data_IF_857505703285
#
_entry.id   IF_857505703285
#
_cell.length_a   1.000
_cell.length_b   1.000
_cell.length_c   1.000
_cell.angle_alpha   90.00
_cell.angle_beta   90.00
_cell.angle_gamma   90.00
#
_symmetry.space_group_name_H-M   'P 1'
#
loop_
_entity.id
_entity.type
_entity.pdbx_description
1 polymer ?
#
# COMPACT_ATOMS: atom_id res chain seq x y z
N UNK A 1 14.66 -18.62 16.26
CA UNK A 1 15.62 -19.66 14.87
C UNK A 1 15.29 -18.46 13.76
N UNK A 2 15.98 -18.59 12.87
CA UNK A 2 15.75 -18.02 11.09
C UNK A 2 15.70 -19.20 10.33
N UNK A 3 14.77 -18.90 9.47
CA UNK A 3 14.61 -20.03 8.43
C UNK A 3 15.19 -19.24 6.93
N UNK A 4 16.50 -19.69 6.71
CA UNK A 4 16.84 -19.54 5.24
C UNK A 4 16.48 -19.84 4.27
N UNK A 5 16.68 -18.76 3.23
CA UNK A 5 16.30 -19.39 1.46
C UNK A 5 17.75 -18.85 0.77
N UNK A 6 17.70 -20.17 0.82
CA UNK A 6 19.42 -20.82 0.83
C UNK A 6 19.49 -21.01 -1.31
N UNK A 7 20.89 -20.40 -1.69
CA UNK A 7 20.99 -20.67 -3.09
C UNK A 7 20.47 -22.28 -3.61
N UNK A 8 20.38 -23.17 -3.00
CA UNK A 8 19.91 -24.30 -3.37
C UNK A 8 18.11 -24.22 -3.69
N UNK A 9 17.78 -23.57 -2.71
CA UNK A 9 16.21 -22.97 -2.88
C UNK A 9 15.75 -21.95 -4.33
N UNK A 10 16.74 -21.21 -4.57
CA UNK A 10 16.55 -20.39 -5.58
C UNK A 10 17.08 -21.30 -6.78
N UNK A 11 17.90 -21.79 -7.05
CA UNK A 11 18.33 -22.61 -7.89
C UNK A 11 16.99 -23.66 -8.60
N UNK A 12 16.48 -24.31 -7.58
CA UNK A 12 15.07 -25.32 -7.39
C UNK A 12 13.83 -24.50 -8.19
N UNK A 13 13.86 -22.99 -8.21
CA UNK A 13 12.76 -22.29 -8.74
C UNK A 13 12.78 -22.71 -10.67
N UNK A 14 14.03 -22.93 -11.10
CA UNK A 14 14.48 -22.94 -12.88
C UNK A 14 13.86 -24.46 -13.03
N UNK A 15 13.88 -25.17 -11.93
CA UNK A 15 13.43 -26.68 -12.51
C UNK A 15 11.65 -27.35 -12.46
N UNK A 16 11.20 -25.71 -12.11
CA UNK A 16 9.62 -26.19 -11.60
C UNK A 16 8.70 -25.66 -12.06
N UNK A 17 7.56 -26.05 -12.51
CA UNK A 17 6.47 -25.42 -13.38
C UNK A 17 6.31 -24.21 -12.10
N UNK A 18 6.06 -22.70 -13.05
CA UNK A 18 5.76 -21.60 -12.04
C UNK A 18 4.61 -21.40 -13.04
N UNK A 19 3.43 -21.05 -11.67
CA UNK A 19 2.16 -19.86 -11.71
C UNK A 19 2.16 -19.23 -12.42
N UNK A 20 1.85 -18.85 -13.78
CA UNK A 20 1.86 -17.61 -14.31
C UNK A 20 0.94 -16.36 -14.03
N UNK A 21 0.92 -15.18 -13.72
CA UNK A 21 -0.14 -14.22 -13.34
C UNK A 21 -0.87 -14.02 -15.29
N UNK A 22 -2.01 -13.68 -15.31
CA UNK A 22 -2.66 -13.33 -16.45
C UNK A 22 -2.26 -12.18 -17.10
N UNK A 23 -1.93 -12.30 -18.22
CA UNK A 23 -1.60 -11.37 -19.04
C UNK A 23 -2.44 -9.85 -18.74
N UNK A 24 -2.25 -8.93 -18.62
CA UNK A 24 -2.75 -7.74 -18.26
C UNK A 24 -2.59 -6.78 -19.70
N UNK A 25 -3.64 -6.49 -20.78
CA UNK A 25 -3.15 -5.49 -21.94
C UNK A 25 -3.16 -4.11 -21.69
N UNK A 26 -2.06 -3.85 -22.33
CA UNK A 26 -2.25 -2.15 -22.19
C UNK A 26 -3.51 -1.78 -22.41
N UNK A 27 -3.88 -0.45 -21.51
CA UNK A 27 -5.35 0.38 -21.50
C UNK A 27 -6.36 -0.70 -21.38
N UNK A 28 -6.71 -2.29 -20.72
CA UNK A 28 -7.65 -3.00 -20.21
C UNK A 28 -8.12 -2.23 -19.36
N UNK A 29 -7.72 -1.70 -18.25
CA UNK A 29 -8.24 -1.17 -17.20
C UNK A 29 -7.82 0.51 -17.21
N UNK A 30 -9.17 1.15 -16.99
CA UNK A 30 -9.20 2.39 -16.41
C UNK A 30 -8.46 2.81 -15.50
N UNK A 31 -7.81 3.70 -15.15
CA UNK A 31 -7.28 3.83 -13.65
C UNK A 31 -8.74 4.55 -12.64
N UNK A 32 -8.08 3.76 -11.66
CA UNK A 32 -9.05 4.00 -10.52
C UNK A 32 -9.55 5.06 -9.81
N UNK A 33 -8.36 6.46 -9.91
CA UNK A 33 -7.99 7.73 -9.28
C UNK A 33 -7.08 8.28 -10.77
N UNK A 34 -7.79 8.82 -11.51
CA UNK A 34 -7.38 9.97 -12.77
C UNK A 34 -6.26 10.70 -12.40
N UNK A 35 -4.90 10.40 -12.73
CA UNK A 35 -4.36 11.70 -12.40
C UNK A 35 -3.37 11.57 -10.64
N UNK A 36 -4.10 10.04 -10.35
CA UNK A 36 -2.74 9.56 -9.16
C UNK A 36 -2.10 8.19 -10.10
N UNK A 37 -1.08 8.20 -9.51
CA UNK A 37 -0.34 6.50 -9.08
C UNK A 37 -0.61 5.74 -8.08
N UNK A 38 -1.04 4.96 -7.79
CA UNK A 38 -1.44 3.72 -6.88
C UNK A 38 -0.51 3.04 -7.30
N UNK A 39 0.40 2.67 -5.99
CA UNK A 39 0.50 1.12 -5.63
C UNK A 39 0.82 0.87 -4.13
N UNK A 40 1.14 -0.74 -3.84
CA UNK A 40 0.96 -1.31 -2.45
C UNK A 40 -0.13 -1.13 -1.98
N UNK A 41 -1.12 -1.86 -1.95
CA UNK A 41 -2.41 -1.66 -1.46
C UNK A 41 -2.87 -2.67 -0.25
N UNK A 42 -3.40 -2.34 0.53
CA UNK A 42 -3.74 -3.38 1.42
C UNK A 42 -4.89 -3.10 2.35
N UNK A 43 -5.67 -4.08 2.84
CA UNK A 43 -6.96 -3.87 3.42
C UNK A 43 -7.04 -3.28 4.99
N UNK A 44 -7.83 -2.60 5.33
CA UNK A 44 -7.99 -2.64 6.83
C UNK A 44 -8.59 -4.64 7.16
N UNK A 45 -7.64 -5.11 8.06
CA UNK A 45 -7.77 -6.43 8.26
C UNK A 45 -8.38 -6.69 9.64
N UNK A 46 -9.28 -7.88 9.68
CA UNK A 46 -9.18 -8.34 11.53
C UNK A 46 -7.63 -9.19 11.78
N UNK A 47 -8.22 -9.23 13.29
CA UNK A 47 -6.96 -10.04 13.94
C UNK A 47 -6.45 -11.27 13.13
N UNK A 48 -7.23 -11.97 12.42
CA UNK A 48 -6.89 -13.48 12.06
C UNK A 48 -6.22 -12.73 10.31
N UNK A 49 -6.14 -11.80 9.77
CA UNK A 49 -5.67 -11.59 8.57
C UNK A 49 -6.80 -11.33 7.94
N UNK A 50 -8.34 -12.30 7.72
CA UNK A 50 -9.00 -11.64 7.12
C UNK A 50 -9.32 -10.40 6.82
N UNK A 51 -10.15 -9.72 5.46
CA UNK A 51 -10.53 -8.17 5.22
C UNK A 51 -11.56 -8.00 6.19
N UNK A 52 -11.71 -6.85 6.74
CA UNK A 52 -12.82 -6.47 7.74
C UNK A 52 -13.49 -5.95 6.88
N UNK A 53 -15.14 -6.25 6.99
CA UNK A 53 -16.27 -5.51 6.71
C UNK A 53 -16.39 -3.99 7.13
N UNK A 54 -16.43 -3.04 6.12
CA UNK A 54 -16.51 -1.51 7.18
C UNK A 54 -17.33 -1.02 6.15
N UNK A 55 -18.77 -0.61 6.76
CA UNK A 55 -19.73 0.14 5.99
C UNK A 55 -20.28 -1.01 5.03
N UNK A 56 -20.01 -2.24 4.41
CA UNK A 56 -20.38 -2.93 3.62
C UNK A 56 -19.37 -3.02 2.24
N UNK A 57 -18.08 -2.67 2.73
CA UNK A 57 -16.99 -3.23 1.69
C UNK A 57 -15.63 -2.96 2.62
N UNK A 58 -14.83 -3.11 1.54
CA UNK A 58 -13.05 -3.22 1.94
C UNK A 58 -12.72 -1.31 2.17
N UNK A 59 -12.32 -1.09 3.76
CA UNK A 59 -11.42 0.06 3.70
C UNK A 59 -10.20 -0.16 3.25
N UNK A 60 -9.51 0.59 2.42
CA UNK A 60 -7.97 0.15 1.50
C UNK A 60 -7.15 1.23 2.04
N UNK A 61 -5.99 0.63 1.86
CA UNK A 61 -5.41 1.98 2.41
C UNK A 61 -4.16 1.86 1.34
N UNK A 62 -3.76 2.49 0.22
CA UNK A 62 -3.08 2.88 -0.97
C UNK A 62 -2.00 4.00 -0.47
N UNK A 63 -0.71 3.56 -1.21
CA UNK A 63 0.21 4.41 -1.42
C UNK A 63 -0.03 5.28 -2.85
N UNK A 64 -0.34 6.72 -2.87
CA UNK A 64 -0.68 7.24 -3.66
C UNK A 64 0.36 8.56 -3.68
N UNK A 65 0.97 9.11 -5.29
CA UNK A 65 0.98 10.24 -5.50
C UNK A 65 0.70 10.57 -6.86
N UNK A 66 0.82 12.02 -6.98
CA UNK A 66 0.73 12.81 -8.14
C UNK A 66 1.54 11.94 -9.80
N UNK A 67 0.55 11.70 -10.40
CA UNK A 67 1.11 11.44 -11.67
C UNK A 67 2.03 12.06 -12.34
N UNK A 68 3.63 11.70 -12.11
CA UNK A 68 5.25 12.42 -12.69
C UNK A 68 5.44 11.82 -14.21
N UNK A 69 5.80 12.61 -14.82
CA UNK A 69 6.65 12.15 -16.20
C UNK A 69 7.27 10.98 -15.85
N UNK A 70 8.10 11.14 -14.81
CA UNK A 70 9.32 9.93 -14.46
C UNK A 70 7.98 9.49 -12.84
N UNK A 71 7.29 8.21 -13.56
CA UNK A 71 6.61 7.51 -12.36
C UNK A 71 7.78 6.80 -11.15
N UNK A 72 9.32 6.69 -11.03
CA UNK A 72 10.14 6.27 -10.47
C UNK A 72 10.09 7.90 -9.15
N UNK A 73 9.97 8.45 -9.76
CA UNK A 73 9.76 9.84 -8.92
C UNK A 73 8.96 9.84 -7.94
N UNK A 74 7.50 9.31 -7.71
CA UNK A 74 6.32 9.29 -6.62
C UNK A 74 6.80 8.74 -5.41
N UNK A 75 7.85 7.95 -5.67
CA UNK A 75 8.23 7.56 -4.12
C UNK A 75 9.01 8.08 -3.20
N UNK A 76 9.48 9.84 -3.95
CA UNK A 76 9.44 10.43 -3.21
C UNK A 76 8.31 11.64 -2.49
N UNK A 77 6.93 11.29 -3.41
CA UNK A 77 5.79 12.10 -2.53
C UNK A 77 4.90 11.45 -2.13
N UNK A 78 5.44 10.45 -1.49
CA UNK A 78 4.13 8.53 -1.02
C UNK A 78 3.45 9.64 -0.13
N UNK A 79 1.93 9.80 0.04
CA UNK A 79 1.38 9.45 0.76
C UNK A 79 0.25 8.15 1.23
N UNK A 80 -0.08 7.48 2.38
CA UNK A 80 -1.07 6.76 2.27
C UNK A 80 -2.65 7.42 2.32
N UNK A 81 -3.16 6.92 1.18
CA UNK A 81 -4.82 7.24 0.19
C UNK A 81 -5.71 6.12 0.87
N UNK A 82 -7.11 6.81 1.54
CA UNK A 82 -7.90 5.96 1.95
C UNK A 82 -9.17 5.64 1.06
N UNK A 83 -9.11 4.63 0.13
CA UNK A 83 -9.98 4.44 -0.58
C UNK A 83 -11.33 3.26 0.25
N UNK A 84 -12.53 3.49 -0.41
CA UNK A 84 -13.56 2.56 -0.21
C UNK A 84 -13.97 1.83 -0.98
N UNK A 85 -13.61 0.32 -0.99
CA UNK A 85 -14.36 -0.60 -2.42
C UNK A 85 -15.47 -1.35 -1.52
N UNK A 86 -16.56 -1.14 -2.89
CA UNK A 86 -17.86 -1.68 -2.44
C UNK A 86 -18.45 -2.83 -3.77
N UNK A 87 -19.37 -3.27 -3.90
CA UNK A 87 -20.07 -3.58 -5.00
C UNK A 87 -20.09 -2.76 -5.72
N UNK A 88 -20.44 -1.68 -5.61
CA UNK A 88 -20.73 -0.42 -6.55
C UNK A 88 -19.26 0.18 -6.36
N UNK A 89 -18.02 -0.28 -6.72
CA UNK A 89 -16.71 0.08 -7.02
C UNK A 89 -15.95 1.02 -6.39
N UNK A 90 -15.08 1.74 -6.37
CA UNK A 90 -14.07 2.48 -5.85
C UNK A 90 -14.42 4.12 -5.36
N UNK A 91 -14.44 4.23 -4.32
CA UNK A 91 -14.79 5.73 -3.33
C UNK A 91 -13.21 5.96 -2.78
N UNK A 92 -13.03 7.61 -3.75
CA UNK A 92 -11.81 8.06 -2.87
C UNK A 92 -12.17 8.77 -1.71
N UNK A 93 -11.63 8.59 -0.51
CA UNK A 93 -11.49 9.34 0.72
C UNK A 93 -10.75 10.33 1.21
N UNK A 94 -9.68 10.26 -0.03
CA UNK A 94 -8.38 11.38 0.35
C UNK A 94 -7.18 10.75 1.01
N UNK A 95 -6.39 11.22 1.41
CA UNK A 95 -5.09 11.50 2.41
C UNK A 95 -5.54 10.87 3.60
N UNK A 96 -5.16 9.69 3.99
CA UNK A 96 -5.53 8.91 5.36
C UNK A 96 -4.91 9.84 6.56
N UNK A 97 -3.73 10.66 6.08
CA UNK A 97 -2.96 11.07 7.50
C UNK A 97 -3.48 12.46 7.21
N UNK A 98 -3.30 13.50 8.12
CA UNK A 98 -3.21 15.02 8.44
C UNK A 98 -1.92 15.59 7.71
N UNK A 99 -1.95 16.55 7.12
CA UNK A 99 -0.31 16.97 6.65
C UNK A 99 0.32 17.35 8.16
N UNK A 100 1.46 17.08 8.17
CA UNK A 100 2.68 16.85 9.52
C UNK A 100 2.10 15.83 10.17
N UNK A 101 1.14 15.27 10.72
CA UNK A 101 1.31 14.24 11.28
C UNK A 101 1.94 12.70 11.62
N UNK A 102 2.68 12.70 10.00
CA UNK A 102 3.67 11.18 10.04
C UNK A 102 4.92 11.95 10.58
N UNK A 103 5.81 11.35 11.41
CA UNK A 103 6.88 11.40 11.85
C UNK A 103 8.13 11.64 10.47
N UNK A 104 7.77 10.93 9.64
CA UNK A 104 8.79 10.91 7.92
C UNK A 104 8.31 12.09 7.32
N UNK A 105 8.89 12.81 5.87
CA UNK A 105 8.64 13.26 5.21
C UNK A 105 7.99 12.69 4.28
N UNK A 106 7.31 11.37 3.69
CA UNK A 106 7.21 10.36 3.43
C UNK A 106 5.77 9.11 3.92
N UNK A 107 5.30 8.64 3.53
CA UNK A 107 4.11 7.19 4.08
C UNK A 107 4.42 6.71 3.24
N UNK A 108 5.22 5.29 3.78
CA UNK A 108 5.24 4.07 2.97
C UNK A 108 4.29 2.87 3.31
N UNK A 109 4.42 1.78 3.01
CA UNK A 109 3.82 0.50 3.21
C UNK A 109 3.81 -0.26 4.88
N UNK A 110 2.66 -0.73 4.81
CA UNK A 110 2.26 -1.46 6.15
C UNK A 110 1.10 -2.16 6.04
N UNK A 111 0.29 -2.10 7.42
CA UNK A 111 -1.26 -3.09 7.71
C UNK A 111 -1.93 -2.00 8.11
N UNK A 112 -3.35 -2.31 8.34
CA UNK A 112 -3.99 -1.81 9.03
C UNK A 112 -4.86 -2.44 9.88
N UNK A 113 -5.11 -2.67 11.18
CA UNK A 113 -5.86 -3.97 11.95
C UNK A 113 -7.33 -3.17 12.70
N UNK A 114 -7.85 -3.91 12.64
CA UNK A 114 -9.42 -3.06 13.14
C UNK A 114 -9.50 -3.83 14.27
N UNK A 115 -9.94 -2.76 15.74
CA UNK A 115 -10.20 -3.99 16.98
C UNK A 115 -11.46 -4.80 16.87
N UNK A 116 -11.86 -5.57 17.74
CA UNK A 116 -12.57 -6.60 18.16
C UNK A 116 -13.75 -6.07 18.13
N UNK A 117 -13.95 -5.07 18.57
CA UNK A 117 -15.02 -4.01 18.58
C UNK A 117 -15.54 -3.15 17.69
N UNK A 118 -14.85 -2.91 16.70
CA UNK A 118 -14.83 -2.41 15.05
C UNK A 118 -15.09 -0.34 15.41
N UNK A 119 -14.48 -0.53 16.76
CA UNK A 119 -14.11 0.94 17.07
C UNK A 119 -12.60 1.71 16.90
N UNK A 120 -11.94 1.27 16.38
CA UNK A 120 -10.66 2.06 16.35
C UNK A 120 -9.87 0.75 15.12
N UNK A 121 -9.19 1.54 14.14
CA UNK A 121 -8.45 1.06 13.40
C UNK A 121 -6.93 1.22 13.91
N UNK A 122 -5.83 0.47 13.60
CA UNK A 122 -4.72 1.07 14.15
C UNK A 122 -3.49 0.18 12.69
N UNK A 123 -3.55 1.63 12.83
CA UNK A 123 -2.43 1.82 11.20
C UNK A 123 -1.07 1.47 11.78
N UNK A 124 -0.21 0.21 10.84
CA UNK A 124 1.37 0.37 10.80
C UNK A 124 1.78 0.31 9.80
N UNK A 125 2.84 1.68 9.58
CA UNK A 125 2.63 2.08 8.60
C UNK A 125 4.34 2.22 8.52
N UNK A 126 5.68 2.58 7.20
CA UNK A 126 6.78 2.85 7.54
C UNK A 126 7.08 4.23 7.17
N UNK A 127 7.51 4.93 7.93
CA UNK A 127 7.23 6.22 8.17
C UNK A 127 9.14 6.54 7.62
N UNK A 128 8.78 6.92 6.55
CA UNK A 128 10.45 7.10 5.76
C UNK A 128 10.78 8.88 5.83
N UNK A 129 12.04 9.02 5.80
CA UNK A 129 12.70 10.46 5.73
C UNK A 129 12.65 10.82 6.99
N UNK A 130 12.71 12.00 7.30
CA UNK A 130 12.56 12.84 8.34
C UNK A 130 11.62 14.40 8.03
N UNK A 131 10.41 14.23 8.91
CA UNK A 131 9.84 15.46 8.44
C UNK A 131 10.47 17.26 8.52
N UNK A 132 10.06 17.83 7.20
CA UNK A 132 10.77 19.05 7.04
C UNK A 132 12.45 18.41 6.37
N UNK A 133 12.65 17.60 6.19
CA UNK A 133 14.07 17.25 5.11
C UNK A 133 13.87 17.82 3.69
N UNK A 134 14.71 18.59 3.49
CA UNK A 134 15.37 19.26 2.11
C UNK A 134 15.83 18.48 1.37
N UNK A 135 16.50 17.16 1.19
CA UNK A 135 17.12 16.75 0.59
C UNK A 135 16.42 14.86 1.37
N UNK A 136 16.02 14.26 0.23
CA UNK A 136 15.44 12.93 0.65
C UNK A 136 16.28 11.93 1.46
N UNK A 137 16.11 11.57 2.56
CA UNK A 137 16.83 10.85 3.53
C UNK A 137 16.32 9.15 3.01
N UNK A 138 16.96 8.02 3.38
CA UNK A 138 16.54 6.72 3.41
C UNK A 138 16.56 6.04 4.38
N UNK A 139 16.16 6.58 5.86
CA UNK A 139 15.70 6.62 7.04
C UNK A 139 14.39 6.14 6.65
N UNK A 140 14.21 4.99 7.82
CA UNK A 140 12.76 4.31 8.32
C UNK A 140 12.42 3.83 9.38
N UNK A 141 11.46 3.64 9.50
CA UNK A 141 10.90 3.66 11.29
C UNK A 141 9.09 2.88 11.18
#
# INVERSE_FOLDING_TARGET
MTSPWTRDAVAAIADRPIPEVPFIAPHSMPPVLPGQDLWDYWPVQECDGSVADIAGGALQMLLSAPVLPDPESRHALARIRAMHETADGWRDLGDLLPDGLAPGSREWSGSAIVSPDHDRVTLYFTAAGHRGETEPSFDQR
#
